data_IF_726249658804
#
_entry.id   IF_726249658804
#
_cell.length_a   1.000
_cell.length_b   1.000
_cell.length_c   1.000
_cell.angle_alpha   90.00
_cell.angle_beta   90.00
_cell.angle_gamma   90.00
#
_symmetry.space_group_name_H-M   'P 1'
#
loop_
_entity.id
_entity.type
_entity.pdbx_description
1 polymer ?
#
# COMPACT_ATOMS: atom_id res chain seq x y z
N UNK A 1 33.94 60.27 -4.97
CA UNK A 1 33.07 59.87 -5.95
C UNK A 1 32.39 58.52 -5.60
N UNK A 2 30.83 59.00 -5.48
CA UNK A 2 29.89 57.72 -5.07
C UNK A 2 29.32 57.24 -6.42
N UNK A 3 29.14 55.74 -6.41
CA UNK A 3 28.90 55.42 -7.59
C UNK A 3 27.41 55.14 -7.01
N UNK A 4 26.55 55.36 -8.56
CA UNK A 4 24.89 55.59 -8.75
C UNK A 4 24.75 54.08 -8.03
N UNK A 5 24.08 53.56 -7.51
CA UNK A 5 23.67 51.95 -6.30
C UNK A 5 22.75 51.39 -7.59
N UNK A 6 22.42 51.94 -8.63
CA UNK A 6 21.63 51.40 -9.68
C UNK A 6 22.60 50.52 -10.63
N UNK A 7 24.11 51.04 -10.68
CA UNK A 7 24.76 50.34 -11.87
C UNK A 7 25.86 49.24 -11.02
N UNK A 8 25.75 49.34 -9.46
CA UNK A 8 25.86 48.07 -8.81
C UNK A 8 24.90 46.49 -8.88
N UNK A 9 23.65 47.01 -9.11
CA UNK A 9 22.55 45.61 -9.24
C UNK A 9 23.13 45.46 -10.95
N UNK A 10 23.03 46.12 -11.66
CA UNK A 10 23.20 45.76 -13.12
C UNK A 10 24.16 44.48 -13.23
N UNK A 11 25.52 45.34 -12.44
CA UNK A 11 26.62 43.69 -13.03
C UNK A 11 26.98 43.13 -11.95
N UNK A 12 25.94 42.51 -10.98
CA UNK A 12 25.76 41.59 -10.21
C UNK A 12 24.67 40.51 -11.12
N UNK A 13 23.63 41.17 -11.96
CA UNK A 13 22.95 40.04 -12.57
C UNK A 13 23.54 40.03 -13.87
N UNK A 14 24.84 40.46 -14.53
CA UNK A 14 25.39 39.93 -15.49
C UNK A 14 26.55 38.79 -14.89
N UNK A 15 26.98 39.19 -14.04
CA UNK A 15 28.21 37.51 -13.33
C UNK A 15 27.46 36.31 -12.60
N UNK A 16 25.75 36.82 -12.27
CA UNK A 16 25.33 35.28 -12.16
C UNK A 16 24.74 34.41 -13.49
N UNK A 17 24.09 35.32 -14.80
CA UNK A 17 24.63 35.22 -16.17
C UNK A 17 25.16 34.09 -16.95
N UNK A 18 26.57 34.25 -16.40
CA UNK A 18 28.11 34.19 -17.10
C UNK A 18 28.15 32.47 -16.03
N UNK A 19 27.55 32.30 -14.76
CA UNK A 19 28.27 31.03 -14.51
C UNK A 19 26.94 30.11 -14.86
N UNK A 20 26.01 29.83 -14.97
CA UNK A 20 25.11 29.05 -15.62
C UNK A 20 25.05 28.39 -16.83
N UNK A 21 25.94 28.87 -17.86
CA UNK A 21 26.22 28.36 -19.21
C UNK A 21 27.30 27.01 -19.59
N UNK A 22 27.82 26.64 -18.22
CA UNK A 22 29.39 26.10 -18.54
C UNK A 22 29.23 24.76 -18.04
N UNK A 23 28.30 23.97 -18.07
CA UNK A 23 27.92 22.76 -17.78
C UNK A 23 27.53 21.57 -18.45
N UNK A 24 27.41 21.50 -19.89
CA UNK A 24 27.26 20.86 -20.90
C UNK A 24 28.86 20.02 -21.15
N UNK A 25 29.51 19.19 -20.88
CA UNK A 25 30.51 18.14 -21.91
C UNK A 25 30.30 16.87 -21.05
N UNK A 26 30.00 16.38 -22.12
CA UNK A 26 30.21 14.69 -22.16
C UNK A 26 30.44 13.49 -21.51
N UNK A 27 29.47 12.56 -22.05
CA UNK A 27 30.48 11.19 -22.06
C UNK A 27 29.39 10.52 -23.02
N UNK A 28 29.43 10.55 -24.30
CA UNK A 28 29.55 9.25 -25.01
C UNK A 28 30.05 8.15 -25.41
N UNK A 29 29.78 7.08 -24.49
CA UNK A 29 30.39 5.99 -25.11
C UNK A 29 30.21 5.36 -25.93
N UNK A 30 30.81 4.57 -26.73
CA UNK A 30 30.47 3.60 -28.05
C UNK A 30 29.46 2.45 -27.61
N UNK A 31 28.39 2.00 -28.16
CA UNK A 31 27.68 0.52 -27.73
C UNK A 31 28.92 -0.42 -28.75
N UNK A 32 28.75 -1.22 -28.04
CA UNK A 32 29.60 -2.83 -28.99
C UNK A 32 28.29 -3.33 -29.30
N UNK A 33 28.25 -3.66 -30.75
CA UNK A 33 26.79 -4.98 -30.70
C UNK A 33 27.10 -6.24 -30.42
N UNK A 34 26.07 -6.61 -29.76
CA UNK A 34 26.39 -7.80 -28.75
C UNK A 34 25.39 -8.84 -30.19
N UNK A 35 25.81 -9.70 -30.76
CA UNK A 35 25.24 -10.68 -31.19
C UNK A 35 24.13 -11.45 -31.00
N UNK A 36 23.04 -11.28 -31.15
CA UNK A 36 22.10 -12.37 -30.68
C UNK A 36 22.13 -13.79 -30.92
N UNK A 37 22.72 -15.01 -30.28
CA UNK A 37 22.80 -16.46 -30.72
C UNK A 37 20.91 -16.45 -30.05
N UNK A 38 20.19 -17.21 -30.88
CA UNK A 38 18.83 -17.68 -31.05
C UNK A 38 19.04 -19.02 -30.63
N UNK A 39 18.72 -19.40 -29.37
CA UNK A 39 18.49 -21.08 -28.83
C UNK A 39 17.00 -21.00 -28.74
N UNK A 40 17.01 -21.99 -29.41
CA UNK A 40 15.47 -22.73 -29.78
C UNK A 40 15.32 -23.36 -28.60
N UNK A 41 13.85 -23.02 -27.96
CA UNK A 41 13.35 -23.63 -26.84
C UNK A 41 13.25 -25.18 -27.76
N UNK A 42 13.86 -26.56 -26.83
CA UNK A 42 13.10 -27.61 -27.25
C UNK A 42 11.60 -27.53 -26.67
N UNK A 43 10.45 -27.57 -27.40
CA UNK A 43 8.95 -28.16 -27.23
C UNK A 43 9.23 -29.51 -26.56
N UNK A 44 9.44 -29.87 -25.44
CA UNK A 44 8.96 -31.34 -24.89
C UNK A 44 7.50 -31.72 -24.17
N UNK A 45 7.15 -31.72 -25.36
CA UNK A 45 5.22 -32.21 -25.05
C UNK A 45 5.36 -33.54 -24.19
N UNK A 46 4.91 -32.93 -23.14
CA UNK A 46 4.34 -33.85 -21.74
C UNK A 46 3.05 -33.98 -21.32
N UNK A 47 2.53 -34.68 -21.24
CA UNK A 47 0.97 -35.16 -20.90
C UNK A 47 0.42 -33.80 -19.87
N UNK A 48 -0.71 -33.25 -20.43
CA UNK A 48 -1.82 -33.41 -19.20
C UNK A 48 -2.14 -34.73 -17.45
N UNK A 49 -2.50 -34.33 -17.17
CA UNK A 49 -2.84 -34.59 -15.90
C UNK A 49 -2.39 -34.68 -14.56
N UNK A 50 -1.99 -33.73 -13.71
CA UNK A 50 -1.77 -33.78 -12.29
C UNK A 50 -1.45 -32.44 -11.41
N UNK A 51 -2.57 -31.62 -11.74
CA UNK A 51 -2.46 -30.17 -11.27
C UNK A 51 -3.72 -30.03 -10.52
N UNK A 52 -4.19 -30.91 -10.16
CA UNK A 52 -5.49 -30.93 -9.07
C UNK A 52 -4.80 -30.99 -7.42
N UNK A 53 -5.37 -30.03 -6.64
CA UNK A 53 -4.63 -30.24 -5.45
C UNK A 53 -3.87 -29.37 -4.99
N UNK A 54 -3.75 -28.07 -4.84
CA UNK A 54 -3.31 -26.93 -3.75
C UNK A 54 -4.17 -26.50 -3.36
N UNK A 55 -5.25 -26.53 -2.84
CA UNK A 55 -5.95 -26.05 -1.94
C UNK A 55 -5.38 -26.29 -0.24
N UNK A 56 -5.38 -25.11 0.39
CA UNK A 56 -5.10 -25.61 1.89
C UNK A 56 -3.16 -25.44 2.26
N UNK A 57 -3.28 -24.55 1.94
CA UNK A 57 -1.54 -23.98 2.77
C UNK A 57 -1.96 -23.75 4.09
N UNK A 58 -1.80 -24.61 5.48
CA UNK A 58 -2.31 -23.88 6.60
C UNK A 58 -1.57 -22.36 7.04
N UNK A 59 -2.58 -21.34 7.50
CA UNK A 59 -2.39 -19.94 7.84
C UNK A 59 -1.38 -20.37 8.99
N UNK A 60 -0.10 -19.52 8.47
CA UNK A 60 0.81 -19.21 9.29
C UNK A 60 0.41 -19.03 10.42
N UNK A 61 1.49 -19.36 11.61
CA UNK A 61 0.84 -18.20 12.57
C UNK A 61 1.22 -17.15 12.85
N UNK A 62 -0.01 -16.25 12.04
CA UNK A 62 -0.18 -14.91 12.30
C UNK A 62 0.80 -14.19 13.40
N UNK A 63 1.61 -13.68 13.16
CA UNK A 63 1.91 -12.46 14.18
C UNK A 63 1.25 -11.67 15.19
N UNK A 64 0.82 -11.48 16.14
CA UNK A 64 0.25 -11.12 17.29
C UNK A 64 0.79 -9.53 17.15
N UNK A 65 0.24 -8.32 17.25
CA UNK A 65 0.42 -7.21 17.22
C UNK A 65 1.44 -7.09 18.40
N UNK A 66 2.32 -6.34 18.85
CA UNK A 66 3.20 -5.50 19.50
C UNK A 66 2.26 -4.71 20.68
N UNK A 67 2.07 -4.88 21.83
CA UNK A 67 1.74 -4.23 22.95
C UNK A 67 2.60 -2.57 22.94
N UNK A 68 2.45 -1.67 22.05
CA UNK A 68 3.68 -0.45 22.20
C UNK A 68 3.57 0.27 23.74
N UNK A 69 2.12 1.64 23.22
CA UNK A 69 1.69 1.93 24.07
C UNK A 69 -0.11 1.56 24.61
N UNK A 70 -0.71 0.47 24.15
CA UNK A 70 -2.00 0.15 24.72
C UNK A 70 -1.77 -1.11 24.61
N UNK A 71 -2.58 -1.55 26.04
CA UNK A 71 -2.48 -3.25 25.78
C UNK A 71 -3.22 -4.52 24.57
N UNK A 72 -3.42 -5.03 23.88
CA UNK A 72 -3.84 -6.10 23.22
C UNK A 72 -5.48 -5.81 23.47
N UNK A 73 -6.18 -6.03 22.67
CA UNK A 73 -7.17 -6.37 23.30
C UNK A 73 -7.62 -7.26 23.46
N UNK A 74 -8.98 -7.90 24.09
CA UNK A 74 -9.60 -9.43 23.82
C UNK A 74 -9.60 -9.91 22.83
N UNK A 75 -9.44 -11.13 22.91
CA UNK A 75 -9.37 -11.93 21.49
C UNK A 75 -10.69 -12.21 21.09
N UNK A 76 -11.56 -11.52 20.96
CA UNK A 76 -13.12 -11.53 20.63
C UNK A 76 -13.39 -11.45 19.20
N UNK A 77 -14.74 -12.24 18.77
CA UNK A 77 -15.17 -12.03 17.06
C UNK A 77 -15.70 -10.52 17.41
N UNK A 78 -15.34 -9.58 16.65
CA UNK A 78 -15.97 -8.13 16.29
C UNK A 78 -17.06 -8.08 14.65
N UNK A 79 -17.83 -7.60 15.25
CA UNK A 79 -18.77 -7.60 13.77
C UNK A 79 -18.00 -7.08 12.66
N UNK A 80 -16.91 -6.21 12.61
CA UNK A 80 -16.28 -5.93 11.21
C UNK A 80 -15.27 -7.17 10.97
N UNK A 81 -15.13 -8.51 11.93
CA UNK A 81 -14.38 -9.18 10.91
C UNK A 81 -14.31 -9.80 9.64
N UNK A 82 -13.37 -9.91 9.19
CA UNK A 82 -13.47 -9.90 7.55
C UNK A 82 -12.27 -9.80 6.70
N UNK A 83 -11.72 -10.21 5.72
CA UNK A 83 -11.15 -9.74 4.84
C UNK A 83 -11.47 -9.01 3.76
N UNK A 84 -11.07 -7.84 3.63
CA UNK A 84 -11.35 -6.81 2.64
C UNK A 84 -10.08 -6.30 1.54
N UNK A 85 -10.86 -5.98 0.46
CA UNK A 85 -9.92 -5.98 -0.91
C UNK A 85 -10.19 -4.20 -1.55
N UNK A 86 -9.37 -3.46 -1.62
CA UNK A 86 -9.48 -2.18 -2.52
C UNK A 86 -8.66 -2.45 -3.98
N UNK A 87 -9.05 -1.18 -4.85
CA UNK A 87 -8.05 -0.89 -6.14
C UNK A 87 -7.92 0.64 -6.43
N UNK A 88 -6.55 0.87 -5.89
CA UNK A 88 -6.49 2.61 -6.16
C UNK A 88 -5.84 2.48 -7.25
N UNK A 89 -6.24 3.42 -8.64
CA UNK A 89 -6.07 3.87 -9.60
C UNK A 89 -4.83 4.85 -9.99
N UNK A 90 -4.20 5.13 -9.21
CA UNK A 90 -3.51 6.40 -9.39
C UNK A 90 -2.09 5.77 -9.91
N UNK A 91 -1.86 6.45 -11.11
CA UNK A 91 -0.80 6.11 -11.73
C UNK A 91 0.87 6.43 -10.96
N UNK A 92 1.27 4.95 -10.34
CA UNK A 92 2.43 4.92 -9.69
C UNK A 92 3.55 5.60 -10.64
N UNK A 93 4.34 6.19 -9.69
CA UNK A 93 5.71 6.45 -10.62
C UNK A 93 6.65 5.28 -10.63
N UNK A 94 7.29 4.94 -12.05
CA UNK A 94 7.64 3.57 -12.05
C UNK A 94 9.14 3.77 -11.44
N UNK A 95 8.87 4.55 -10.65
CA UNK A 95 10.56 4.24 -9.87
C UNK A 95 10.34 3.21 -8.99
N UNK A 96 11.39 2.39 -8.82
CA UNK A 96 11.55 0.99 -7.69
C UNK A 96 11.51 1.94 -6.41
N UNK A 97 10.89 1.94 -5.62
CA UNK A 97 10.72 2.94 -4.35
C UNK A 97 11.36 1.99 -3.06
N UNK A 98 12.50 1.82 -3.02
CA UNK A 98 13.05 0.83 -1.75
C UNK A 98 12.71 1.14 -0.74
N UNK A 99 12.42 2.89 -0.18
CA UNK A 99 11.99 3.58 0.99
C UNK A 99 10.48 3.90 1.00
N UNK A 100 9.68 3.83 -0.07
CA UNK A 100 7.81 4.17 -0.15
C UNK A 100 7.67 4.87 1.38
N UNK A 101 6.94 5.82 1.33
CA UNK A 101 6.09 6.24 3.25
C UNK A 101 5.46 5.03 3.27
N UNK A 102 5.26 4.20 4.43
CA UNK A 102 4.21 3.81 4.82
C UNK A 102 2.65 4.28 4.48
N UNK A 103 1.74 3.40 3.98
CA UNK A 103 0.29 3.50 3.98
C UNK A 103 0.12 4.18 2.63
N UNK A 104 1.33 4.83 2.12
CA UNK A 104 1.09 5.70 0.73
C UNK A 104 0.02 5.14 0.05
N UNK A 105 -0.88 6.28 -0.15
CA UNK A 105 -2.03 5.64 -1.41
C UNK A 105 -1.69 5.25 -2.62
N UNK A 106 -0.79 4.57 -2.96
CA UNK A 106 -0.47 4.14 -4.06
C UNK A 106 -1.14 3.35 -5.28
N UNK A 107 -1.04 3.17 -6.14
CA UNK A 107 -1.81 2.33 -7.27
C UNK A 107 -1.39 0.96 -7.09
N UNK A 108 -2.77 0.27 -7.20
CA UNK A 108 -2.69 -1.01 -7.14
C UNK A 108 -3.85 -1.60 -5.85
N UNK A 109 -3.14 -2.83 -5.62
CA UNK A 109 -4.07 -3.73 -4.69
C UNK A 109 -3.75 -3.80 -3.19
N UNK A 110 -4.98 -2.81 -2.34
CA UNK A 110 -4.79 -3.11 -0.76
C UNK A 110 -5.51 -4.29 -0.38
N UNK A 111 -5.22 -4.83 0.53
CA UNK A 111 -6.00 -5.84 1.24
C UNK A 111 -5.99 -5.37 2.80
N UNK A 112 -6.83 -5.23 3.65
CA UNK A 112 -7.07 -5.37 4.92
C UNK A 112 -7.99 -6.27 5.45
N UNK A 113 -7.25 -6.89 6.87
CA UNK A 113 -7.80 -8.13 7.36
C UNK A 113 -8.07 -7.38 8.95
N UNK A 114 -9.23 -7.61 9.23
CA UNK A 114 -9.70 -7.50 10.58
C UNK A 114 -10.14 -9.05 11.18
N UNK A 115 -9.23 -9.32 12.54
CA UNK A 115 -9.74 -10.74 12.88
C UNK A 115 -9.51 -10.53 14.90
N UNK A 116 -10.55 -10.38 15.44
CA UNK A 116 -10.56 -10.73 16.71
C UNK A 116 -9.55 -9.58 17.48
N UNK A 117 -10.10 -8.58 16.97
CA UNK A 117 -9.36 -7.50 17.65
C UNK A 117 -7.89 -7.03 17.24
N UNK A 118 -7.28 -7.95 15.70
CA UNK A 118 -6.00 -7.77 15.10
C UNK A 118 -6.75 -7.06 13.59
N UNK A 119 -5.73 -6.29 13.26
CA UNK A 119 -5.92 -5.88 11.91
C UNK A 119 -4.54 -5.74 11.17
N UNK A 120 -4.94 -6.43 9.20
CA UNK A 120 -3.46 -6.71 9.14
C UNK A 120 -3.67 -5.94 8.00
N UNK A 121 -2.93 -4.98 7.12
CA UNK A 121 -2.46 -4.22 6.01
C UNK A 121 -1.73 -4.87 5.19
N UNK A 122 -1.91 -4.92 3.89
CA UNK A 122 -0.96 -5.89 3.07
C UNK A 122 -1.16 -4.46 1.79
N UNK A 123 0.28 -4.47 1.03
CA UNK A 123 -0.22 -3.79 -0.51
C UNK A 123 0.76 -4.86 -1.26
N UNK A 124 -0.31 -5.54 -1.92
CA UNK A 124 0.21 -6.47 -3.16
C UNK A 124 1.17 -5.89 -4.25
N UNK A 125 1.32 -4.99 -4.20
CA UNK A 125 2.46 -4.41 -5.55
C UNK A 125 4.00 -4.67 -4.99
N UNK A 126 4.23 -3.76 -3.82
CA UNK A 126 5.06 -3.96 -3.53
C UNK A 126 5.76 -5.02 -1.82
N UNK A 127 4.61 -5.94 -1.65
CA UNK A 127 4.67 -6.96 -0.96
C UNK A 127 4.33 -6.17 0.68
N UNK A 128 4.54 -5.06 1.38
CA UNK A 128 4.33 -4.40 2.01
C UNK A 128 3.11 -4.37 2.83
N UNK A 129 3.48 -4.78 4.38
CA UNK A 129 2.59 -4.90 5.51
C UNK A 129 2.88 -4.55 6.76
N UNK A 130 1.52 -4.28 7.14
CA UNK A 130 1.65 -3.94 8.96
C UNK A 130 0.69 -4.81 9.58
N UNK A 131 0.77 -4.96 10.87
CA UNK A 131 -0.42 -5.63 11.71
C UNK A 131 -0.19 -4.96 13.01
N UNK A 132 -1.36 -4.60 13.19
CA UNK A 132 -1.40 -3.74 14.69
C UNK A 132 -2.83 -4.20 15.53
N UNK A 133 -3.54 -3.41 16.75
CA UNK A 133 -4.54 -4.10 16.86
C UNK A 133 -5.60 -3.46 16.89
N UNK A 134 -6.92 -3.70 16.75
CA UNK A 134 -8.08 -3.01 16.43
C UNK A 134 -9.52 -3.16 17.85
N UNK A 135 -10.13 -1.91 17.90
CA UNK A 135 -11.21 -2.27 19.20
C UNK A 135 -12.61 -1.47 18.28
N UNK A 136 -13.45 -2.28 18.61
CA UNK A 136 -14.78 -1.38 18.22
C UNK A 136 -15.56 -0.98 19.48
N UNK A 137 -15.94 0.58 19.31
CA UNK A 137 -16.96 1.42 20.34
C UNK A 137 -17.96 2.12 19.86
N UNK A 138 -18.84 1.44 20.00
CA UNK A 138 -20.36 1.74 19.03
C UNK A 138 -20.12 1.68 17.47
N UNK A 139 -20.41 3.35 16.81
CA UNK A 139 -19.77 3.51 15.33
C UNK A 139 -18.47 3.50 15.16
N UNK A 140 -17.64 3.37 15.99
CA UNK A 140 -15.84 4.22 15.95
C UNK A 140 -14.94 2.66 15.96
N UNK A 141 -14.11 2.67 15.00
CA UNK A 141 -13.07 1.81 14.73
C UNK A 141 -12.18 2.65 15.32
N UNK A 142 -11.30 2.15 15.98
CA UNK A 142 -9.95 2.50 16.78
C UNK A 142 -8.81 1.49 16.40
N UNK A 143 -7.76 1.93 15.57
CA UNK A 143 -6.39 0.81 15.24
C UNK A 143 -5.37 1.41 16.07
N UNK A 144 -4.55 0.76 16.29
CA UNK A 144 -3.50 1.24 17.60
C UNK A 144 -2.54 -0.01 17.17
N UNK A 145 -1.44 0.39 18.25
CA UNK A 145 -0.30 -0.86 17.79
C UNK A 145 0.42 -1.43 16.84
N UNK A 146 0.05 -0.07 15.70
CA UNK A 146 0.88 -0.07 14.42
C UNK A 146 2.47 -0.06 14.44
N UNK A 147 2.84 -1.28 14.19
CA UNK A 147 4.76 -0.74 14.20
C UNK A 147 5.49 0.66 13.45
N UNK A 148 4.49 0.71 12.39
CA UNK A 148 5.05 2.36 12.12
C UNK A 148 4.77 3.10 12.71
N UNK A 149 3.61 2.93 13.69
CA UNK A 149 2.87 4.41 14.26
C UNK A 149 2.42 3.86 16.00
N UNK A 150 3.51 3.20 16.56
CA UNK A 150 3.18 2.89 17.44
C UNK A 150 3.15 3.43 18.89
N UNK A 151 3.45 4.75 18.57
CA UNK A 151 2.63 6.32 19.95
C UNK A 151 1.40 6.36 19.19
N UNK A 152 0.90 6.36 18.08
CA UNK A 152 -0.07 7.17 17.68
C UNK A 152 -1.19 5.78 17.66
N UNK A 153 -2.28 6.80 17.60
CA UNK A 153 -4.13 5.84 17.61
C UNK A 153 -5.15 6.41 16.29
N UNK A 154 -5.37 5.54 15.35
CA UNK A 154 -6.26 6.27 14.33
C UNK A 154 -8.10 5.91 14.76
N UNK A 155 -8.80 6.94 14.77
CA UNK A 155 -9.79 6.61 15.02
C UNK A 155 -10.70 6.66 13.80
N UNK A 156 -11.79 6.20 13.82
CA UNK A 156 -12.92 6.15 12.41
C UNK A 156 -14.09 5.71 12.72
N UNK A 157 -14.62 6.74 12.27
CA UNK A 157 -16.46 6.02 11.82
C UNK A 157 -16.34 4.96 10.98
N UNK A 158 -16.90 3.85 11.27
CA UNK A 158 -17.02 3.13 9.92
C UNK A 158 -18.74 2.63 10.20
N UNK A 159 -18.92 2.41 8.67
CA UNK A 159 -20.29 2.06 8.24
C UNK A 159 -20.02 0.90 6.66
N UNK A 160 -20.79 -0.32 7.61
CA UNK A 160 -21.45 -1.26 6.46
C UNK A 160 -22.19 -0.77 5.09
N UNK A 161 -21.74 -0.57 4.19
CA UNK A 161 -22.79 -0.69 2.93
C UNK A 161 -22.64 -1.38 1.74
N UNK A 162 -24.00 -2.41 2.00
CA UNK A 162 -23.63 -3.26 1.45
C UNK A 162 -23.18 -4.84 1.65
N UNK A 163 -21.70 -4.63 0.59
CA UNK A 163 -20.74 -5.62 0.79
C UNK A 163 -19.14 -4.50 1.02
N UNK A 164 -19.52 -3.37 1.12
CA UNK A 164 -17.74 -2.77 1.56
C UNK A 164 -18.15 -2.44 2.98
N UNK A 165 -16.93 -1.96 2.91
CA UNK A 165 -16.77 -1.24 4.79
C UNK A 165 -16.28 0.28 4.66
N UNK A 166 -17.18 1.14 4.97
CA UNK A 166 -16.38 2.44 4.41
C UNK A 166 -15.73 3.17 5.94
N UNK A 167 -14.62 3.44 5.86
CA UNK A 167 -14.04 4.34 7.08
C UNK A 167 -13.61 6.10 6.78
N UNK A 168 -14.17 6.57 7.80
CA UNK A 168 -14.27 7.73 7.97
C UNK A 168 -13.18 8.29 8.63
N UNK A 169 -12.21 8.94 8.43
CA UNK A 169 -11.44 9.66 9.66
C UNK A 169 -11.78 10.62 10.61
N UNK A 170 -11.72 10.22 11.90
CA UNK A 170 -11.89 11.35 12.54
C UNK A 170 -10.43 11.91 13.18
N UNK A 171 -9.82 10.92 13.84
CA UNK A 171 -8.47 11.76 13.83
C UNK A 171 -7.42 10.41 13.37
N UNK A 172 -6.13 10.63 12.91
CA UNK A 172 -5.10 9.70 12.47
C UNK A 172 -4.12 10.15 12.32
N UNK A 173 -2.88 10.35 13.26
CA UNK A 173 -2.04 11.35 12.73
C UNK A 173 -0.69 10.65 12.24
N UNK A 174 -1.05 9.07 11.79
CA UNK A 174 0.12 8.07 11.60
C UNK A 174 0.49 8.11 10.32
N UNK A 175 1.75 8.04 10.24
CA UNK A 175 2.87 9.04 9.07
C UNK A 175 2.22 9.78 8.48
N UNK A 176 2.39 11.13 9.69
CA UNK A 176 1.76 12.73 8.65
C UNK A 176 0.20 12.59 7.93
N UNK A 177 -0.57 11.50 8.42
CA UNK A 177 -1.61 11.28 7.86
C UNK A 177 -2.07 10.45 6.50
N UNK A 178 -0.85 9.73 6.41
CA UNK A 178 -0.73 8.52 5.41
C UNK A 178 -1.87 7.21 5.41
N UNK A 179 -2.22 6.99 6.75
CA UNK A 179 -2.85 5.85 7.33
C UNK A 179 -4.28 6.55 7.36
N UNK A 180 -4.84 7.77 7.82
CA UNK A 180 -5.52 7.93 7.34
C UNK A 180 -6.33 7.98 6.43
N UNK A 181 -4.87 8.70 5.00
CA UNK A 181 -5.83 8.87 3.70
C UNK A 181 -5.87 7.49 2.73
N UNK A 182 -5.01 6.46 3.67
CA UNK A 182 -5.46 4.76 2.64
C UNK A 182 -6.66 4.86 3.15
N UNK A 183 -6.67 4.52 4.64
CA UNK A 183 -8.00 3.79 5.30
C UNK A 183 -8.97 4.07 4.77
N UNK A 184 -9.24 5.87 4.51
CA UNK A 184 -10.40 6.29 4.30
C UNK A 184 -10.75 7.00 2.73
N UNK A 185 -9.74 6.66 1.85
CA UNK A 185 -9.88 7.26 0.35
C UNK A 185 -11.25 6.74 -0.23
N UNK A 186 -11.14 5.29 0.08
CA UNK A 186 -11.86 4.54 -1.11
C UNK A 186 -12.83 2.89 0.16
N UNK A 187 -14.16 3.21 -0.78
CA UNK A 187 -14.48 1.49 0.05
C UNK A 187 -13.68 0.30 -0.06
N UNK A 188 -13.66 -0.29 1.00
CA UNK A 188 -13.09 -1.69 1.13
C UNK A 188 -14.40 -3.08 0.91
N UNK A 189 -14.66 -3.52 -0.36
CA UNK A 189 -14.85 -4.39 -0.83
C UNK A 189 -14.54 -6.03 -0.03
N UNK A 190 -16.17 -6.60 0.50
CA UNK A 190 -15.62 -7.77 1.10
C UNK A 190 -15.47 -8.85 0.23
N UNK A 191 -14.37 -9.59 0.53
CA UNK A 191 -13.89 -10.76 0.37
C UNK A 191 -15.01 -12.11 0.82
N UNK A 192 -15.76 -11.93 1.41
CA UNK A 192 -16.83 -12.96 1.89
C UNK A 192 -17.26 -13.35 0.91
N UNK A 193 -17.76 -14.67 0.28
CA UNK A 193 -18.52 -14.70 -0.75
C UNK A 193 -20.09 -14.46 -0.25
N UNK A 194 -21.21 -13.59 -1.49
CA UNK A 194 -22.33 -13.36 -0.44
C UNK A 194 -23.27 -14.22 -0.03
N UNK A 195 -23.50 -15.36 -0.11
CA UNK A 195 -23.79 -16.60 0.50
C UNK A 195 -23.24 -17.98 0.41
N UNK A 196 -24.10 -18.94 1.17
CA UNK A 196 -22.88 -20.35 1.41
C UNK A 196 -23.00 -20.91 -0.12
N UNK A 197 -23.79 -20.71 -1.23
CA UNK A 197 -23.71 -21.48 -2.27
C UNK A 197 -22.41 -20.58 -3.46
N UNK A 198 -22.50 -19.58 -3.53
CA UNK A 198 -20.92 -19.14 -3.66
C UNK A 198 -20.09 -19.52 -2.67
N UNK A 199 -19.99 -19.39 -1.85
CA UNK A 199 -19.03 -19.95 -1.19
C UNK A 199 -18.49 -21.27 -1.63
N UNK A 200 -19.66 -22.44 -1.70
CA UNK A 200 -19.46 -23.53 -1.99
C UNK A 200 -18.90 -23.95 -3.69
N UNK A 201 -19.45 -23.31 -4.62
CA UNK A 201 -19.23 -23.34 -5.56
C UNK A 201 -18.07 -22.58 -6.07
N UNK A 202 -18.03 -21.16 -5.58
CA UNK A 202 -17.21 -20.48 -5.75
C UNK A 202 -17.22 -19.44 -7.23
N UNK A 203 -18.17 -19.84 -7.30
CA UNK A 203 -19.14 -18.95 -8.77
C UNK A 203 -19.36 -17.49 -8.20
N UNK A 204 -18.44 -16.74 -7.88
CA UNK A 204 -18.63 -15.05 -7.70
C UNK A 204 -17.90 -14.35 -8.28
N UNK A 205 -18.70 -12.81 -8.02
CA UNK A 205 -17.66 -12.19 -8.65
C UNK A 205 -16.63 -11.39 -7.79
N UNK A 206 -15.69 -12.15 -7.54
CA UNK A 206 -14.42 -11.55 -6.48
C UNK A 206 -13.86 -10.12 -6.38
N UNK A 207 -14.06 -9.33 -5.91
CA UNK A 207 -13.49 -8.19 -5.73
C UNK A 207 -11.56 -8.34 -5.73
N UNK A 208 -11.14 -7.45 -6.60
CA UNK A 208 -9.59 -7.86 -6.26
C UNK A 208 -9.01 -7.30 -4.92
N UNK A 209 -7.93 -8.25 -5.01
CA UNK A 209 -7.50 -8.34 -3.56
C UNK A 209 -7.95 -9.36 -2.82
N UNK A 210 -9.36 -10.05 -3.11
CA UNK A 210 -9.39 -11.15 -2.27
C UNK A 210 -9.09 -12.37 -3.92
#
# INVERSE_FOLDING_TARGET
MKLNANKQRLILFISIGLLIGLSFVACAAPASPTESATVAPTVTTTSVLSALVVLDTPVRPQSSPYPFTTPLPPSVETELDGVYGKVELREGTPVPCKRCPDYLPDGGVWRLWLERGVFRVHFLVTGWRSVGSFTLTDDRITFFNDPTCGSEVGIYEWERKERSLILKVIDDPCMFGLRAANFSNLPWDSCQPPNREAAVTDHWLRPKGC
#
